data_IF_983933131141
#
_entry.id   IF_983933131141
#
_cell.length_a   1.000
_cell.length_b   1.000
_cell.length_c   1.000
_cell.angle_alpha   90.00
_cell.angle_beta   90.00
_cell.angle_gamma   90.00
#
_symmetry.space_group_name_H-M   'P 1'
#
loop_
_entity.id
_entity.type
_entity.pdbx_description
1 polymer ?
#
# COMPACT_ATOMS: atom_id res chain seq x y z
N UNK A 1 2.97 -9.45 21.28
CA UNK A 1 3.85 -8.71 20.74
C UNK A 1 3.58 -8.42 19.43
N UNK A 2 3.51 -7.41 18.67
CA UNK A 2 3.50 -7.54 17.26
C UNK A 2 4.67 -7.67 16.67
N UNK A 3 4.16 -8.61 15.05
CA UNK A 3 5.55 -9.04 14.28
C UNK A 3 5.42 -8.60 13.38
N UNK A 4 4.36 -7.70 12.70
CA UNK A 4 3.55 -7.45 11.36
C UNK A 4 3.73 -6.14 11.31
N UNK A 5 3.91 -5.62 10.39
CA UNK A 5 3.79 -4.03 10.33
C UNK A 5 2.87 -3.69 8.77
N UNK A 6 1.53 -3.17 9.09
CA UNK A 6 1.31 -2.67 7.77
C UNK A 6 1.56 -1.72 7.30
N UNK A 7 1.32 -0.79 6.36
CA UNK A 7 1.60 1.20 6.43
C UNK A 7 0.50 1.37 5.06
N UNK A 8 -0.76 1.39 5.21
CA UNK A 8 -1.45 2.43 4.51
C UNK A 8 -1.06 3.32 3.99
N UNK A 9 -1.25 4.38 2.67
CA UNK A 9 -0.21 5.49 3.10
C UNK A 9 -0.81 6.41 2.13
N UNK A 10 -1.06 7.54 2.22
CA UNK A 10 -1.13 8.57 1.14
C UNK A 10 0.11 9.08 0.25
N UNK A 11 -0.01 9.47 -1.02
CA UNK A 11 1.30 9.41 -2.17
C UNK A 11 1.78 10.61 -1.49
N UNK A 12 2.84 11.07 -1.57
CA UNK A 12 3.92 11.83 -0.95
C UNK A 12 3.73 12.13 0.26
N UNK A 13 2.77 11.00 1.23
CA UNK A 13 3.15 11.12 3.21
C UNK A 13 4.12 10.95 3.30
N UNK A 14 5.07 10.18 2.71
CA UNK A 14 6.51 9.61 3.59
C UNK A 14 6.26 8.13 3.80
N UNK A 15 5.51 7.53 3.76
CA UNK A 15 4.64 6.24 4.43
C UNK A 15 5.90 5.07 3.63
N UNK A 16 6.25 5.29 2.68
CA UNK A 16 7.57 4.33 1.70
C UNK A 16 8.76 4.69 2.79
N UNK A 17 9.19 5.72 3.39
CA UNK A 17 10.33 6.20 3.93
C UNK A 17 9.99 5.45 5.05
N UNK A 18 9.35 6.06 5.67
CA UNK A 18 8.76 5.37 7.17
C UNK A 18 9.27 4.09 7.53
N UNK A 19 8.10 3.51 6.54
CA UNK A 19 8.27 1.60 6.60
C UNK A 19 9.48 1.16 6.25
N UNK A 20 10.97 1.88 5.54
CA UNK A 20 12.17 1.22 5.29
C UNK A 20 12.98 1.44 6.45
N UNK A 21 12.45 2.88 7.29
CA UNK A 21 13.61 3.34 8.37
C UNK A 21 12.93 2.51 9.71
N UNK A 22 11.68 2.52 9.52
CA UNK A 22 10.97 1.31 10.89
C UNK A 22 11.89 -0.02 10.85
N UNK A 23 11.72 -0.61 9.24
CA UNK A 23 12.20 -1.94 9.15
C UNK A 23 13.60 -1.88 9.24
N UNK A 24 14.74 -1.10 9.16
CA UNK A 24 15.61 -0.88 9.85
C UNK A 24 16.20 -0.94 11.18
N UNK A 25 15.05 0.22 11.57
CA UNK A 25 15.63 0.26 13.06
C UNK A 25 15.09 -0.82 13.78
N UNK A 26 14.16 -1.86 13.42
CA UNK A 26 13.49 -3.12 13.87
C UNK A 26 14.57 -4.26 13.62
N UNK A 27 15.52 -4.18 12.65
CA UNK A 27 15.90 -5.48 11.96
C UNK A 27 15.05 -6.07 11.06
N UNK A 28 13.83 -6.14 10.67
CA UNK A 28 12.56 -7.08 10.34
C UNK A 28 13.12 -6.69 8.64
N UNK A 29 12.08 -7.53 8.32
CA UNK A 29 12.07 -7.71 6.50
C UNK A 29 10.87 -6.29 6.04
N UNK A 30 11.34 -6.09 4.68
CA UNK A 30 10.95 -5.18 4.54
C UNK A 30 10.25 -5.25 3.46
N UNK A 31 8.77 -5.22 2.85
CA UNK A 31 8.46 -5.66 1.77
C UNK A 31 6.91 -5.04 0.85
N UNK A 32 7.75 -4.05 -0.14
CA UNK A 32 7.27 -2.93 -1.37
C UNK A 32 7.11 -3.22 -2.89
N UNK A 33 8.25 -3.10 -3.41
CA UNK A 33 8.42 -3.32 -4.89
C UNK A 33 8.55 -4.84 -4.77
N UNK A 34 9.38 -5.48 -3.70
CA UNK A 34 9.87 -7.12 -3.60
C UNK A 34 8.68 -7.74 -4.10
N UNK A 35 7.36 -7.11 -3.28
CA UNK A 35 6.12 -7.82 -3.90
C UNK A 35 5.41 -8.12 -5.22
N UNK A 36 5.86 -6.77 -6.36
CA UNK A 36 5.32 -6.64 -7.26
C UNK A 36 6.09 -8.02 -7.65
N UNK A 37 7.14 -7.80 -8.23
CA UNK A 37 7.89 -8.55 -8.40
C UNK A 37 8.01 -10.37 -8.63
N UNK A 38 7.75 -10.72 -7.32
CA UNK A 38 7.49 -11.87 -7.03
C UNK A 38 5.94 -12.40 -7.09
N UNK A 39 5.37 -11.59 -7.53
CA UNK A 39 3.77 -11.61 -8.04
C UNK A 39 3.73 -11.85 -9.26
N UNK A 40 4.71 -10.78 -10.10
CA UNK A 40 4.83 -10.99 -11.73
C UNK A 40 5.62 -12.26 -12.29
N UNK A 41 6.05 -12.88 -11.27
CA UNK A 41 7.45 -13.88 -11.67
C UNK A 41 5.87 -14.84 -11.04
N UNK A 42 5.47 -15.15 -10.82
CA UNK A 42 4.11 -16.13 -9.84
C UNK A 42 3.10 -16.36 -11.58
N UNK A 43 2.34 -14.91 -11.86
CA UNK A 43 1.40 -14.62 -12.73
C UNK A 43 2.20 -14.79 -14.69
N UNK A 44 3.24 -14.68 -14.66
CA UNK A 44 3.85 -14.43 -15.93
C UNK A 44 3.42 -13.29 -16.52
N UNK A 45 2.60 -12.06 -15.51
CA UNK A 45 2.25 -10.60 -16.33
C UNK A 45 3.69 -9.66 -15.96
N UNK A 46 3.74 -8.84 -17.00
CA UNK A 46 4.92 -7.67 -16.76
C UNK A 46 4.68 -7.12 -15.22
N UNK A 47 5.69 -6.43 -14.34
CA UNK A 47 5.95 -6.16 -13.36
C UNK A 47 5.32 -5.04 -13.64
N UNK A 48 5.21 -3.94 -14.54
CA UNK A 48 4.20 -2.69 -14.36
C UNK A 48 2.62 -3.15 -14.55
N UNK A 49 2.10 -4.25 -15.04
CA UNK A 49 1.20 -4.45 -15.26
C UNK A 49 0.50 -4.85 -13.66
N UNK A 50 1.56 -5.67 -12.90
CA UNK A 50 0.99 -6.14 -11.47
C UNK A 50 1.73 -5.03 -10.84
N UNK A 51 1.90 -3.77 -10.80
CA UNK A 51 2.38 -2.73 -9.90
C UNK A 51 0.48 -1.61 -10.41
N UNK A 52 0.44 -1.77 -11.57
CA UNK A 52 -0.85 -1.23 -11.73
C UNK A 52 -1.79 -1.42 -11.02
N UNK A 53 -2.07 -3.07 -11.11
CA UNK A 53 -3.34 -4.06 -10.81
C UNK A 53 -3.67 -4.12 -9.23
N UNK A 54 -1.74 -3.92 -8.43
CA UNK A 54 -1.58 -4.18 -7.24
C UNK A 54 -2.13 -3.02 -6.15
N UNK A 55 -2.18 -1.77 -7.33
CA UNK A 55 -2.48 -0.61 -6.14
C UNK A 55 -3.23 0.66 -7.14
N UNK A 56 -3.54 0.01 -8.36
CA UNK A 56 -4.43 0.62 -9.28
C UNK A 56 -5.76 0.03 -9.27
N UNK A 57 -7.32 0.06 -9.49
CA UNK A 57 -8.44 -0.31 -9.91
C UNK A 57 -8.43 -0.38 -11.22
N UNK A 58 -9.17 -1.74 -11.50
CA UNK A 58 -9.62 -1.82 -12.88
C UNK A 58 -10.62 -0.94 -13.69
N UNK A 59 -9.93 0.81 -13.12
CA UNK A 59 -11.63 1.64 -13.60
C UNK A 59 -11.14 1.78 -15.09
N UNK A 60 -10.04 1.31 -16.06
CA UNK A 60 -10.17 1.07 -16.98
C UNK A 60 -10.76 -0.15 -18.12
N UNK A 61 -11.43 -1.16 -17.59
CA UNK A 61 -11.97 -1.87 -17.49
C UNK A 61 -13.45 -1.33 -17.61
N UNK A 62 -13.93 -0.67 -17.20
CA UNK A 62 -15.64 -0.53 -17.82
C UNK A 62 -16.21 0.05 -18.75
N UNK A 63 -14.88 -0.02 -19.60
CA UNK A 63 -14.62 0.19 -21.53
C UNK A 63 -14.63 -0.60 -22.02
N UNK A 64 -13.76 -2.16 -21.19
CA UNK A 64 -13.05 -3.02 -21.90
C UNK A 64 -13.96 -4.68 -21.76
N UNK A 65 -15.38 -4.30 -20.42
CA UNK A 65 -15.89 -5.10 -19.87
C UNK A 65 -17.18 -5.15 -21.53
N UNK A 66 -17.37 -4.37 -22.42
CA UNK A 66 -17.49 -4.70 -23.79
C UNK A 66 -16.85 -5.16 -24.34
N UNK A 67 -16.02 -5.84 -24.07
CA UNK A 67 -15.27 -6.88 -25.18
C UNK A 67 -14.74 -7.94 -24.58
N UNK A 68 -14.53 -8.54 -23.29
CA UNK A 68 -14.57 -9.64 -23.16
C UNK A 68 -15.70 -10.35 -22.81
N UNK A 69 -15.41 -11.68 -23.83
CA UNK A 69 -16.38 -12.57 -24.53
C UNK A 69 -17.00 -13.45 -23.24
N UNK A 70 -18.38 -13.19 -23.45
CA UNK A 70 -19.16 -13.82 -22.23
C UNK A 70 -19.34 -15.49 -22.20
N UNK A 71 -18.04 -15.79 -22.61
CA UNK A 71 -18.09 -17.46 -23.00
C UNK A 71 -17.05 -17.75 -21.41
N UNK A 72 -17.35 -18.16 -20.43
CA UNK A 72 -16.37 -18.76 -19.31
C UNK A 72 -15.90 -17.98 -18.27
N UNK A 73 -16.92 -18.21 -17.07
CA UNK A 73 -16.47 -17.65 -15.56
C UNK A 73 -15.08 -17.26 -15.04
N UNK A 74 -14.22 -16.97 -15.79
CA UNK A 74 -12.32 -16.78 -15.37
C UNK A 74 -12.92 -15.14 -14.46
N UNK A 75 -11.94 -14.94 -13.00
CA UNK A 75 -11.33 -14.13 -12.63
C UNK A 75 -10.83 -13.40 -13.68
N UNK A 76 -10.73 -12.45 -13.16
CA UNK A 76 -10.37 -10.94 -14.06
C UNK A 76 -8.48 -11.42 -13.98
N UNK A 77 -8.22 -10.58 -14.88
CA UNK A 77 -6.87 -10.41 -14.77
C UNK A 77 -5.91 -9.77 -13.07
N UNK A 78 -6.76 -8.68 -12.80
CA UNK A 78 -6.61 -7.83 -11.71
C UNK A 78 -7.25 -8.62 -10.26
N UNK A 79 -7.56 -9.85 -10.72
CA UNK A 79 -7.86 -10.82 -9.77
C UNK A 79 -7.19 -11.60 -9.29
N UNK A 80 -6.68 -12.24 -10.43
CA UNK A 80 -5.45 -12.96 -10.29
C UNK A 80 -4.28 -12.34 -9.80
N UNK A 81 -4.10 -11.11 -9.82
CA UNK A 81 -2.75 -10.85 -9.53
C UNK A 81 -3.53 -10.54 -7.56
N UNK A 82 -4.41 -9.94 -7.66
CA UNK A 82 -4.96 -9.77 -6.18
C UNK A 82 -5.13 -11.61 -5.17
N UNK A 83 -5.40 -12.41 -5.89
CA UNK A 83 -4.89 -13.71 -5.21
C UNK A 83 -3.96 -14.36 -5.26
N UNK A 84 -2.96 -13.93 -6.07
CA UNK A 84 -1.51 -14.52 -5.91
C UNK A 84 -0.90 -13.49 -4.99
N UNK A 85 -1.36 -12.12 -5.13
CA UNK A 85 -0.68 -11.22 -3.95
C UNK A 85 -1.50 -11.53 -2.42
N UNK A 86 -2.44 -11.38 -2.15
CA UNK A 86 -3.25 -12.32 -1.13
C UNK A 86 -2.55 -13.24 -0.70
N UNK A 87 -2.26 -14.52 -1.39
CA UNK A 87 -1.28 -15.72 -0.72
C UNK A 87 0.14 -15.80 -0.60
N UNK A 88 1.06 -14.39 -1.78
CA UNK A 88 1.95 -14.18 -1.00
C UNK A 88 2.22 -13.55 0.16
N UNK A 89 1.52 -12.63 0.28
CA UNK A 89 1.63 -11.50 1.95
C UNK A 89 1.16 -12.42 2.64
N UNK A 90 0.44 -13.74 2.77
CA UNK A 90 0.20 -14.62 3.68
C UNK A 90 1.44 -15.75 4.26
N UNK A 91 2.40 -16.11 2.94
CA UNK A 91 3.62 -16.49 3.10
C UNK A 91 4.48 -15.89 3.66
N UNK A 92 4.75 -14.92 3.40
CA UNK A 92 5.63 -13.86 3.81
C UNK A 92 5.93 -13.40 5.45
N UNK A 93 4.31 -13.51 5.95
CA UNK A 93 3.91 -13.74 7.83
C UNK A 93 4.56 -14.40 8.10
N UNK A 94 4.52 -15.61 7.31
CA UNK A 94 5.11 -16.73 8.64
C UNK A 94 6.37 -17.14 8.14
N UNK A 95 6.75 -16.28 7.57
CA UNK A 95 8.75 -16.32 7.40
C UNK A 95 9.50 -15.52 8.66
N UNK A 96 8.62 -14.69 9.35
CA UNK A 96 9.14 -13.96 10.23
C UNK A 96 8.80 -12.33 10.28
N UNK A 97 9.42 -11.42 11.58
CA UNK A 97 8.85 -10.07 11.12
C UNK A 97 9.13 -9.19 9.89
N UNK A 98 7.87 -8.99 10.19
CA UNK A 98 8.08 -7.85 8.98
C UNK A 98 6.90 -6.19 8.54
N UNK A 99 7.43 -5.94 7.37
CA UNK A 99 6.64 -4.53 7.28
C UNK A 99 6.49 -4.65 6.36
N UNK A 100 4.86 -4.90 6.10
CA UNK A 100 4.58 -4.42 4.52
C UNK A 100 3.62 -3.16 3.95
N UNK A 101 3.91 -2.51 2.62
CA UNK A 101 3.65 -1.56 2.41
C UNK A 101 2.75 -1.50 1.46
N UNK A 102 0.83 -1.25 1.70
CA UNK A 102 0.38 -0.76 0.87
C UNK A 102 -0.20 -2.33 0.43
N UNK A 103 -1.05 -2.57 -0.68
CA UNK A 103 -1.57 -4.23 -1.13
C UNK A 103 -2.52 -4.53 -0.18
N UNK A 104 -3.22 -4.03 0.26
CA UNK A 104 -4.38 -4.40 0.98
C UNK A 104 -4.01 -5.43 2.37
N UNK A 105 -2.25 -5.14 2.62
CA UNK A 105 -2.26 -6.03 3.88
C UNK A 105 -2.91 -6.33 4.94
N UNK A 106 -3.40 -4.75 5.62
CA UNK A 106 -4.02 -4.10 6.32
C UNK A 106 -5.47 -5.03 6.65
N UNK A 107 -6.08 -5.79 5.31
CA UNK A 107 -7.35 -6.26 5.27
C UNK A 107 -6.94 -7.54 5.51
N UNK A 108 -5.98 -8.27 4.42
CA UNK A 108 -5.55 -9.32 4.26
C UNK A 108 -5.49 -10.42 5.51
N UNK A 109 -4.91 -9.42 6.70
CA UNK A 109 -4.23 -9.52 8.07
C UNK A 109 -4.73 -9.42 9.11
N UNK A 110 -6.05 -9.23 8.73
CA UNK A 110 -7.29 -8.73 9.86
C UNK A 110 -7.39 -9.91 11.43
N UNK A 111 -7.30 -11.13 10.51
CA UNK A 111 -7.66 -11.65 11.25
C UNK A 111 -6.33 -12.13 12.62
N UNK A 112 -5.83 -11.21 12.25
CA UNK A 112 -3.77 -11.72 12.76
C UNK A 112 -3.49 -10.62 14.27
N UNK A 113 -3.82 -11.21 15.10
CA UNK A 113 -3.84 -10.27 16.49
C UNK A 113 -2.32 -10.28 16.70
N UNK A 114 -1.29 -10.17 15.67
CA UNK A 114 0.18 -9.65 16.19
C UNK A 114 0.39 -9.00 14.98
N UNK A 115 -0.70 -8.15 14.41
CA UNK A 115 -0.21 -6.90 13.41
C UNK A 115 -0.69 -5.67 13.65
N UNK A 116 -0.08 -4.90 13.37
CA UNK A 116 -0.03 -3.19 13.68
C UNK A 116 -0.55 -2.61 12.22
N UNK A 117 -1.35 -2.15 12.39
CA UNK A 117 -2.17 -1.47 11.15
C UNK A 117 -2.11 -0.26 11.09
N UNK A 118 -1.32 0.83 10.21
CA UNK A 118 -0.96 1.81 9.82
C UNK A 118 -1.09 2.44 8.86
N UNK A 119 -1.96 4.09 8.80
CA UNK A 119 -2.28 4.78 7.80
C UNK A 119 -1.26 6.13 8.12
N UNK A 120 -0.68 6.60 7.06
CA UNK A 120 0.32 7.92 7.15
C UNK A 120 -0.26 8.88 5.93
N UNK A 121 -0.81 10.22 6.53
CA UNK A 121 -1.36 10.88 5.56
C UNK A 121 -0.39 12.07 5.81
N UNK A 122 -0.36 13.41 5.36
CA UNK A 122 0.32 14.66 5.29
C UNK A 122 -1.01 15.58 4.93
N UNK A 123 -0.62 16.87 5.14
CA UNK A 123 -1.16 18.10 4.46
C UNK A 123 -0.96 18.32 2.37
N UNK A 124 -1.47 18.56 2.03
CA UNK A 124 -1.54 18.50 0.37
C UNK A 124 -0.05 19.32 -0.19
N UNK A 125 0.39 20.72 0.66
CA UNK A 125 1.57 21.58 0.20
C UNK A 125 2.72 20.87 0.46
N UNK A 126 2.41 20.27 1.78
CA UNK A 126 4.20 19.39 2.00
C UNK A 126 4.00 18.36 0.97
N UNK A 127 2.75 17.36 0.87
CA UNK A 127 2.70 15.97 0.21
C UNK A 127 3.89 16.26 -1.47
N UNK A 128 3.06 17.63 -1.95
CA UNK A 128 3.34 18.21 -3.26
C UNK A 128 5.00 18.18 -3.63
N UNK A 129 5.63 18.94 -2.50
CA UNK A 129 7.01 19.43 -2.15
C UNK A 129 7.93 18.25 -2.04
N UNK A 130 7.19 16.89 -1.37
CA UNK A 130 8.06 15.73 -0.98
C UNK A 130 7.70 15.31 -2.51
N UNK A 131 6.63 15.13 -3.59
CA UNK A 131 6.70 14.92 -4.86
C UNK A 131 7.38 15.44 -5.80
N UNK A 132 7.80 16.33 -5.96
CA UNK A 132 8.71 17.55 -6.91
C UNK A 132 10.13 17.53 -6.70
N UNK A 133 10.35 16.85 -5.36
CA UNK A 133 11.56 16.40 -4.65
C UNK A 133 12.40 15.45 -5.89
N UNK A 134 11.14 14.30 -5.79
CA UNK A 134 11.49 12.84 -5.88
C UNK A 134 11.19 12.81 -7.76
N UNK A 135 10.77 13.50 -8.16
CA UNK A 135 10.07 13.41 -9.31
C UNK A 135 10.97 14.92 -9.98
N UNK A 136 12.21 15.37 -10.40
CA UNK A 136 12.51 15.76 -10.88
C UNK A 136 11.87 16.04 -12.32
N UNK A 137 11.47 17.48 -12.67
CA UNK A 137 10.83 18.50 -13.24
C UNK A 137 9.02 18.49 -13.32
N UNK A 138 8.42 18.01 -12.49
CA UNK A 138 7.10 18.32 -11.90
C UNK A 138 7.12 19.89 -11.16
N UNK A 139 6.11 19.96 -12.23
CA UNK A 139 5.32 21.43 -11.57
C UNK A 139 4.66 21.10 -10.03
N UNK A 140 4.50 21.98 -9.20
CA UNK A 140 3.52 21.90 -8.00
C UNK A 140 1.87 21.53 -8.55
N UNK A 141 1.32 22.36 -9.68
CA UNK A 141 0.35 21.70 -10.45
C UNK A 141 0.07 20.05 -10.68
N UNK A 142 1.18 19.91 -11.40
CA UNK A 142 1.25 18.25 -11.83
C UNK A 142 1.80 16.99 -10.58
N UNK A 143 2.55 17.97 -9.91
CA UNK A 143 2.34 17.38 -8.51
C UNK A 143 1.17 16.77 -7.56
N UNK A 144 0.42 17.93 -7.22
CA UNK A 144 -0.97 17.70 -7.08
C UNK A 144 -2.00 16.52 -7.78
N UNK A 145 -2.11 17.15 -9.30
CA UNK A 145 -2.53 16.35 -9.81
C UNK A 145 -1.90 14.55 -10.07
N UNK A 146 -1.28 14.59 -9.60
CA UNK A 146 -0.45 12.81 -9.60
C UNK A 146 -1.02 12.47 -8.31
N UNK A 147 -0.93 13.36 -7.13
CA UNK A 147 -1.59 12.67 -5.65
C UNK A 147 -2.49 12.03 -6.08
N UNK A 148 -3.50 13.04 -6.28
CA UNK A 148 -4.98 13.25 -6.66
C UNK A 148 -5.68 12.12 -7.49
N UNK A 149 -4.77 11.82 -8.10
CA UNK A 149 -5.02 10.71 -9.03
C UNK A 149 -4.67 8.96 -8.45
N UNK A 150 -3.42 9.00 -7.71
CA UNK A 150 -2.92 8.08 -7.74
C UNK A 150 -3.44 7.42 -6.06
N UNK A 151 -4.28 8.30 -5.41
CA UNK A 151 -4.78 8.57 -3.97
C UNK A 151 -6.42 7.77 -4.33
N UNK A 152 -6.97 8.69 -5.63
CA UNK A 152 -8.34 8.01 -5.92
C UNK A 152 -8.30 6.57 -6.35
N UNK A 153 -7.20 6.28 -7.30
CA UNK A 153 -6.79 4.49 -7.62
C UNK A 153 -6.72 4.07 -6.55
N UNK A 154 -5.52 4.62 -5.57
CA UNK A 154 -5.65 3.71 -4.11
C UNK A 154 -6.81 3.12 -3.34
N UNK A 155 -7.77 4.27 -3.04
CA UNK A 155 -8.90 4.34 -2.83
C UNK A 155 -9.87 3.74 -3.18
N UNK A 156 -10.28 3.29 -4.74
CA UNK A 156 -11.21 2.08 -5.04
C UNK A 156 -10.34 1.04 -5.34
N UNK A 157 -9.41 0.85 -5.21
CA UNK A 157 -8.79 -0.93 -5.73
C UNK A 157 -8.66 -1.10 -4.04
N UNK A 158 -8.71 -0.38 -2.80
CA UNK A 158 -8.89 -1.09 -1.82
C UNK A 158 -10.51 -1.19 -1.28
N UNK A 159 -11.26 0.04 -1.86
CA UNK A 159 -12.42 -0.37 -1.48
C UNK A 159 -13.55 -1.42 -2.42
N UNK A 160 -12.93 -1.49 -3.40
CA UNK A 160 -13.29 -2.82 -4.48
C UNK A 160 -12.75 -4.20 -3.65
N UNK A 161 -11.56 -4.80 -3.10
CA UNK A 161 -11.05 -5.77 -2.49
C UNK A 161 -11.37 -6.28 -1.07
N UNK A 162 -11.83 -4.97 -0.13
CA UNK A 162 -11.90 -4.83 1.25
C UNK A 162 -13.25 -4.65 1.66
N UNK A 163 -14.43 -3.97 0.93
CA UNK A 163 -15.89 -3.38 1.40
C UNK A 163 -15.03 -2.76 2.25
N UNK A 164 -14.26 -1.86 2.57
CA UNK A 164 -14.33 -1.01 3.19
C UNK A 164 -13.48 0.64 2.50
N UNK A 165 -13.57 1.30 3.36
CA UNK A 165 -13.22 3.01 3.68
C UNK A 165 -12.27 3.09 3.52
N UNK A 166 -10.75 3.22 2.59
CA UNK A 166 -9.27 3.21 2.47
C UNK A 166 -9.46 4.89 2.71
N UNK A 167 -8.17 4.81 3.84
CA UNK A 167 -8.13 6.00 5.03
C UNK A 167 -9.12 6.43 6.38
N UNK A 168 -9.67 5.89 6.63
CA UNK A 168 -11.06 5.37 7.44
C UNK A 168 -10.47 4.86 8.63
N UNK A 169 -9.93 5.73 9.50
CA UNK A 169 -9.46 5.83 10.89
C UNK A 169 -9.37 4.16 11.49
N UNK A 170 -10.77 4.51 11.33
CA UNK A 170 -11.19 2.84 12.42
C UNK A 170 -10.67 1.49 11.91
N UNK A 171 -10.08 1.97 10.34
CA UNK A 171 -9.46 0.43 9.94
C UNK A 171 -7.88 0.48 10.37
N UNK A 172 -7.79 1.36 10.96
CA UNK A 172 -6.13 1.48 11.23
C UNK A 172 -5.79 0.91 13.10
N UNK A 173 -5.15 1.08 13.47
CA UNK A 173 -4.46 1.10 14.75
C UNK A 173 -3.78 2.36 15.10
N UNK A 174 -2.78 2.78 13.89
CA UNK A 174 -2.15 4.26 14.28
C UNK A 174 -2.77 5.23 13.05
N UNK A 175 -3.17 6.86 12.99
CA UNK A 175 -3.54 6.92 11.99
C UNK A 175 -2.19 8.31 12.61
N UNK A 176 -1.33 8.63 11.27
CA UNK A 176 -0.09 9.32 11.55
C UNK A 176 -0.11 10.19 10.39
N UNK A 177 -0.10 11.98 11.04
CA UNK A 177 0.41 13.36 10.01
C UNK A 177 1.46 13.28 9.67
N UNK A 178 1.86 12.99 8.55
CA UNK A 178 3.83 13.05 8.65
C UNK A 178 4.21 14.43 8.17
N UNK A 179 3.12 15.62 8.70
CA UNK A 179 3.42 16.87 7.98
C UNK A 179 3.57 17.52 9.57
N UNK A 180 3.09 17.02 10.07
CA UNK A 180 2.99 18.06 11.35
C UNK A 180 3.79 16.94 12.27
N UNK A 181 4.05 15.82 12.15
CA UNK A 181 4.89 15.01 12.91
C UNK A 181 6.69 14.92 12.63
N UNK A 182 6.13 15.31 11.54
CA UNK A 182 7.95 14.87 10.50
C UNK A 182 7.71 13.05 10.13
N UNK A 183 8.58 12.48 9.27
CA UNK A 183 8.18 11.35 8.99
C UNK A 183 9.50 10.40 10.15
N UNK A 184 10.32 11.24 10.55
CA UNK A 184 11.39 10.07 11.13
C UNK A 184 10.55 9.60 12.80
N UNK A 185 10.15 10.93 13.53
CA UNK A 185 9.09 10.94 14.51
C UNK A 185 7.96 10.03 14.38
N UNK A 186 7.44 10.06 13.07
CA UNK A 186 6.55 8.99 12.85
C UNK A 186 6.87 7.33 13.11
N UNK A 187 8.51 6.95 12.80
CA UNK A 187 9.12 6.05 12.36
C UNK A 187 9.48 5.70 13.93
N UNK A 188 9.68 6.82 15.18
CA UNK A 188 10.01 5.99 16.13
C UNK A 188 8.46 6.23 16.98
N UNK A 189 7.23 6.68 16.54
CA UNK A 189 6.03 6.54 17.28
C UNK A 189 5.61 5.19 17.07
N UNK A 190 5.39 4.98 15.84
CA UNK A 190 5.68 3.14 15.23
C UNK A 190 6.42 2.20 16.52
N UNK A 191 7.32 2.55 16.07
CA UNK A 191 8.62 1.59 16.88
C UNK A 191 8.55 1.70 18.17
N UNK A 192 7.81 2.58 18.64
CA UNK A 192 7.51 2.51 20.29
C UNK A 192 6.04 1.88 20.91
N UNK A 193 4.88 1.35 19.58
CA UNK A 193 4.19 1.17 19.56
C UNK A 193 3.61 -0.35 19.57
N UNK A 194 4.91 -0.67 19.06
CA UNK A 194 5.88 -2.12 18.48
C UNK A 194 5.95 -2.75 19.42
N UNK A 195 7.13 -2.07 20.60
CA UNK A 195 7.74 -2.48 22.00
C UNK A 195 6.98 -2.13 22.75
N UNK A 196 5.99 -1.66 23.32
CA UNK A 196 4.69 -1.89 24.09
C UNK A 196 4.69 -3.66 24.77
N UNK A 197 5.03 -3.38 25.82
CA UNK A 197 5.05 -4.89 26.36
C UNK A 197 2.96 -4.36 27.03
#
# INVERSE_FOLDING_TARGET
MNHIITISREFGSGGRYIGEELAKKLGWAYYDKELISEVAKKTGFAEEFVAQAGEYSPFKSIFSYGFVSRDGGGASMEDQVYAVQRKLILEIVEKGPCVIVGRCADYILEDRSDCLNVFIYGDEATKAQRVIKYHESTTEKEAVKLMRETDKRRRINYNYYTDRQWGKCQNYDLCLNSTSIGTDNCADLIYAAVNKK
#
